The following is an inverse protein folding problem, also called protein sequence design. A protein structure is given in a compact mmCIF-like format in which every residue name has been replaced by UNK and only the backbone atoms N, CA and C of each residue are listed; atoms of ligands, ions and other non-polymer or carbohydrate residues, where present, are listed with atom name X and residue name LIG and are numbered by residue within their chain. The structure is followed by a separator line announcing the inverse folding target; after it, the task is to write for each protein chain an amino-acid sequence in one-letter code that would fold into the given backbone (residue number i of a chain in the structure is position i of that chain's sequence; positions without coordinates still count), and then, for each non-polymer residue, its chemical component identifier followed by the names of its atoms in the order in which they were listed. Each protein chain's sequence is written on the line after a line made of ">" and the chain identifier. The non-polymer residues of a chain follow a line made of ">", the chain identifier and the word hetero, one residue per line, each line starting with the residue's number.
data_IF_288552155497
#
_entry.id   IF_288552155497
#
_cell.length_a   1.000
_cell.length_b   1.000
_cell.length_c   1.000
_cell.angle_alpha   90.00
_cell.angle_beta   90.00
_cell.angle_gamma   90.00
#
_symmetry.space_group_name_H-M   'P 1'
#
loop_
_entity.id
_entity.type
_entity.pdbx_description
1 polymer ?
#
# COMPACT_ATOMS: atom_id res chain seq x y z
N UNK A 1 8.29 7.66 15.55
CA UNK A 1 8.89 8.60 15.05
C UNK A 1 7.82 9.37 14.49
N UNK A 2 7.51 10.75 14.32
CA UNK A 2 6.91 11.59 14.03
C UNK A 2 7.72 12.45 13.15
N UNK A 3 6.83 12.52 11.63
CA UNK A 3 7.71 12.77 10.58
C UNK A 3 7.59 14.51 9.98
N UNK A 4 6.97 15.21 11.04
CA UNK A 4 6.60 16.71 11.23
C UNK A 4 5.90 17.24 9.54
N UNK A 5 5.10 16.07 8.67
CA UNK A 5 4.88 16.32 7.46
C UNK A 5 3.88 17.05 7.11
N UNK A 6 3.96 18.53 6.74
CA UNK A 6 3.21 19.64 6.35
C UNK A 6 1.87 18.96 5.42
N UNK A 7 0.88 19.81 5.21
CA UNK A 7 -0.36 19.53 4.42
C UNK A 7 0.07 19.16 3.03
N UNK A 8 0.71 20.02 2.58
CA UNK A 8 1.37 19.84 0.97
C UNK A 8 2.25 18.68 1.15
N UNK A 9 3.24 18.20 1.60
CA UNK A 9 3.81 17.07 1.51
C UNK A 9 2.85 15.51 1.77
N UNK A 10 2.08 15.57 2.77
CA UNK A 10 1.39 14.44 2.91
C UNK A 10 0.38 14.30 1.71
N UNK A 11 -0.10 15.26 1.09
CA UNK A 11 -0.83 15.10 -0.14
C UNK A 11 0.46 14.60 -1.38
N UNK A 12 1.32 14.88 -1.36
CA UNK A 12 2.22 14.79 -2.50
C UNK A 12 2.55 13.49 -2.24
N UNK A 13 2.84 12.73 -1.01
CA UNK A 13 3.16 11.16 -0.57
C UNK A 13 1.93 10.83 -0.82
N UNK A 14 0.30 11.02 -0.72
CA UNK A 14 -0.67 10.33 -0.66
C UNK A 14 -1.12 10.44 -2.04
N UNK A 15 -0.51 10.78 -3.54
CA UNK A 15 -0.50 10.85 -4.76
C UNK A 15 0.65 10.24 -5.25
N UNK A 16 1.62 10.10 -4.47
CA UNK A 16 3.03 8.92 -5.13
C UNK A 16 2.78 7.46 -4.60
N UNK A 17 1.79 7.45 -3.78
CA UNK A 17 1.50 6.37 -2.98
C UNK A 17 0.08 5.89 -4.24
N UNK A 18 -0.80 6.23 -4.28
CA UNK A 18 -2.05 6.22 -5.17
C UNK A 18 -1.63 5.65 -6.59
N UNK A 19 -0.88 6.40 -7.37
CA UNK A 19 0.09 6.11 -8.68
C UNK A 19 0.35 4.62 -8.87
N UNK A 20 1.54 4.36 -7.01
CA UNK A 20 2.23 3.50 -7.20
C UNK A 20 1.35 1.67 -7.07
N UNK A 21 0.72 1.98 -6.09
CA UNK A 21 -0.31 1.07 -5.73
C UNK A 21 -2.06 1.15 -6.68
N UNK A 22 -2.20 1.82 -7.18
CA UNK A 22 -3.33 1.72 -7.92
C UNK A 22 -4.97 1.77 -7.19
N UNK A 23 -4.61 2.48 -5.93
CA UNK A 23 -6.10 3.19 -5.12
C UNK A 23 -5.54 4.18 -4.83
N UNK A 24 -6.77 4.95 -4.33
CA UNK A 24 -7.62 6.34 -3.90
C UNK A 24 -7.10 6.43 -2.25
N UNK A 25 -6.80 7.25 -1.68
CA UNK A 25 -6.66 7.53 -0.11
C UNK A 25 -7.81 8.63 0.09
N UNK A 26 -8.79 8.71 0.92
CA UNK A 26 -9.59 9.31 1.51
C UNK A 26 -8.77 10.66 2.50
N UNK A 27 -9.13 11.81 2.57
CA UNK A 27 -8.89 13.32 2.93
C UNK A 27 -7.86 12.58 4.06
N UNK A 28 -9.60 12.46 4.97
CA UNK A 28 -9.01 11.81 7.10
C UNK A 28 -7.90 11.07 6.77
N UNK A 29 -7.56 10.14 5.45
CA UNK A 29 -6.74 8.79 6.20
C UNK A 29 -5.53 9.94 5.83
N UNK A 30 -5.62 10.84 4.70
CA UNK A 30 -3.73 11.92 4.23
C UNK A 30 -3.50 12.70 5.46
N UNK A 31 -4.94 13.13 6.49
CA UNK A 31 -4.72 13.76 7.53
C UNK A 31 -3.75 13.21 8.66
N UNK A 32 -3.73 11.71 8.60
CA UNK A 32 -3.23 10.80 9.44
C UNK A 32 -1.69 10.72 9.35
N UNK A 33 -1.00 10.91 8.28
CA UNK A 33 0.04 10.75 7.80
C UNK A 33 1.26 11.14 8.65
N UNK A 34 0.91 10.85 10.08
CA UNK A 34 2.23 11.35 10.77
C UNK A 34 3.40 10.92 10.95
N UNK A 35 3.04 9.75 10.80
CA UNK A 35 4.43 8.33 10.90
C UNK A 35 4.29 7.33 10.03
N UNK A 36 5.44 6.82 9.58
CA UNK A 36 5.87 5.94 8.96
C UNK A 36 4.72 4.57 9.07
N UNK A 37 4.35 4.31 10.57
CA UNK A 37 3.74 3.17 10.95
C UNK A 37 2.21 3.94 10.77
N UNK A 38 1.84 4.88 10.70
CA UNK A 38 0.28 5.01 9.96
C UNK A 38 0.17 5.14 8.23
N UNK A 39 1.12 5.84 7.79
CA UNK A 39 1.49 5.56 6.50
C UNK A 39 1.31 4.21 5.77
N UNK A 40 2.22 2.95 6.64
CA UNK A 40 1.84 2.06 5.73
C UNK A 40 1.09 1.07 6.32
N UNK A 41 0.17 1.45 7.58
CA UNK A 41 -0.91 1.05 8.10
C UNK A 41 -1.94 0.75 7.39
N UNK A 42 -2.08 2.44 6.64
CA UNK A 42 -3.44 2.82 5.23
C UNK A 42 -2.95 2.50 3.96
N UNK A 43 -2.09 2.22 3.64
CA UNK A 43 -1.44 1.49 2.59
C UNK A 43 -1.48 0.22 2.30
N UNK A 44 -1.36 -0.87 3.67
CA UNK A 44 -1.71 -2.17 3.90
C UNK A 44 -2.77 -2.38 3.67
N UNK A 45 -4.11 -1.70 4.15
CA UNK A 45 -5.33 -1.65 4.33
C UNK A 45 -6.23 -1.95 2.80
N UNK A 46 -5.83 -0.77 2.22
CA UNK A 46 -6.06 -0.93 0.81
C UNK A 46 -5.72 -1.77 -0.18
N UNK A 47 -4.10 -2.39 -0.34
CA UNK A 47 -3.79 -3.72 -0.78
C UNK A 47 -4.58 -5.02 -0.46
N UNK A 48 -4.74 -4.87 0.71
CA UNK A 48 -5.54 -5.97 1.23
C UNK A 48 -7.12 -5.99 1.11
N UNK A 49 -7.30 -4.59 1.01
CA UNK A 49 -9.08 -5.01 -0.05
C UNK A 49 -9.22 -4.63 -1.45
N UNK A 50 -7.90 -4.39 -2.00
CA UNK A 50 -7.32 -4.92 -3.61
C UNK A 50 -8.36 -5.89 -3.74
N UNK A 51 -9.15 -6.68 -4.51
CA UNK A 51 -10.10 -8.09 -5.12
C UNK A 51 -8.44 -8.66 -5.88
N UNK A 52 -7.76 -9.55 -4.77
CA UNK A 52 -7.18 -10.20 -5.41
C UNK A 52 -6.98 -10.97 -7.17
N UNK A 53 -7.21 -9.34 -7.84
CA UNK A 53 -7.37 -10.36 -9.45
C UNK A 53 -6.22 -10.08 -10.16
N UNK A 54 -5.24 -11.73 -9.68
CA UNK A 54 -3.71 -11.44 -9.99
C UNK A 54 -2.37 -11.20 -9.25
N UNK A 55 -3.03 -12.11 -8.06
CA UNK A 55 -1.76 -12.80 -7.48
C UNK A 55 -1.10 -13.87 -8.33
N UNK A 56 -0.18 -13.92 -9.29
CA UNK A 56 0.64 -14.79 -10.11
C UNK A 56 0.52 -16.30 -8.46
N UNK A 57 -0.29 -16.59 -9.35
CA UNK A 57 0.10 -18.31 -8.19
C UNK A 57 1.82 -18.62 -8.37
N UNK A 58 2.58 -18.52 -7.20
CA UNK A 58 3.83 -19.07 -6.97
C UNK A 58 3.40 -20.29 -6.30
N UNK A 59 2.72 -21.09 -7.32
CA UNK A 59 3.10 -22.74 -7.54
C UNK A 59 4.58 -23.22 -6.84
N UNK A 60 4.37 -24.17 -5.93
CA UNK A 60 5.95 -24.28 -5.35
C UNK A 60 5.85 -25.09 -6.57
N UNK A 61 6.50 -25.19 -7.42
CA UNK A 61 7.33 -25.98 -8.69
C UNK A 61 8.03 -27.65 -7.80
N UNK A 62 7.11 -28.30 -7.11
CA UNK A 62 8.38 -29.26 -6.26
C UNK A 62 7.88 -30.38 -7.74
N UNK A 63 6.47 -30.41 -7.99
CA UNK A 63 6.53 -31.36 -8.60
C UNK A 63 6.70 -31.86 -10.29
N UNK A 64 8.00 -31.25 -10.40
CA UNK A 64 8.35 -31.74 -11.83
C UNK A 64 9.65 -32.27 -12.00
N UNK A 65 10.50 -33.41 -10.96
CA UNK A 65 11.01 -33.78 -11.39
C UNK A 65 11.17 -35.38 -10.41
N UNK A 66 10.19 -36.19 -10.94
CA UNK A 66 10.06 -37.27 -10.70
C UNK A 66 8.83 -38.20 -11.31
N UNK A 67 9.06 -38.07 -12.69
CA UNK A 67 8.40 -38.72 -13.65
C UNK A 67 8.94 -39.31 -14.83
#
# INVERSE_FOLDING_TARGET
>A
QDYNLGPLEKLELALCLEQEFHFDFYDQEIAEFRTLGSVVASVRRHVQALPTAGAPLLQPTYERLVA
#
